data_IF_235833163797
#
_entry.id   IF_235833163797
#
_cell.length_a   1.000
_cell.length_b   1.000
_cell.length_c   1.000
_cell.angle_alpha   90.00
_cell.angle_beta   90.00
_cell.angle_gamma   90.00
#
_symmetry.space_group_name_H-M   'P 1'
#
loop_
_entity.id
_entity.type
_entity.pdbx_description
1 polymer ?
#
# COMPACT_ATOMS: atom_id res chain seq x y z
N UNK A 1 -2.67 -10.12 1.68
CA UNK A 1 -3.71 -11.29 1.93
C UNK A 1 -4.12 -10.05 3.39
N UNK A 2 -5.84 -9.92 3.27
CA UNK A 2 -5.96 -8.79 4.16
C UNK A 2 -6.79 -9.69 5.53
N UNK A 3 -6.33 -8.87 6.58
CA UNK A 3 -7.07 -8.84 7.62
C UNK A 3 -7.69 -7.83 9.08
N UNK A 4 -8.31 -8.61 9.80
CA UNK A 4 -8.55 -6.69 10.31
C UNK A 4 -7.53 -6.81 11.60
N UNK A 5 -7.45 -5.67 12.07
CA UNK A 5 -6.29 -5.04 12.45
C UNK A 5 -6.93 -5.28 14.50
N UNK A 6 -6.36 -6.12 14.98
CA UNK A 6 -6.57 -6.25 16.24
C UNK A 6 -6.40 -5.36 17.68
N UNK A 7 -5.38 -4.49 17.12
CA UNK A 7 -5.14 -3.30 18.34
C UNK A 7 -4.61 -1.92 17.14
N UNK A 8 -4.62 -1.10 17.60
CA UNK A 8 -4.67 0.13 17.34
C UNK A 8 -2.88 0.27 16.66
N UNK A 9 -2.85 0.82 15.59
CA UNK A 9 -1.42 1.42 14.67
C UNK A 9 -1.35 2.59 13.99
N UNK A 10 -0.49 2.09 13.42
CA UNK A 10 0.17 3.48 12.42
C UNK A 10 0.20 2.65 10.75
N UNK A 11 -0.66 2.94 10.20
CA UNK A 11 -0.49 3.04 8.22
C UNK A 11 1.03 3.53 7.87
N UNK A 12 1.97 2.32 7.04
CA UNK A 12 3.01 2.39 7.00
C UNK A 12 2.48 3.47 5.50
N UNK A 13 1.73 3.79 4.87
CA UNK A 13 2.12 4.22 4.11
C UNK A 13 2.10 5.66 3.55
N UNK A 14 3.19 5.98 3.06
CA UNK A 14 3.46 7.66 2.76
C UNK A 14 2.47 8.54 2.46
N UNK A 15 0.78 8.34 1.81
CA UNK A 15 -0.56 8.57 1.93
C UNK A 15 -1.18 8.19 2.07
N UNK A 16 -2.51 7.77 3.89
CA UNK A 16 -2.89 7.26 3.78
C UNK A 16 -4.15 8.05 2.83
N UNK A 17 -4.69 8.18 1.84
CA UNK A 17 -5.92 8.78 1.11
C UNK A 17 -7.17 8.58 1.46
N UNK A 18 -7.46 7.05 2.06
CA UNK A 18 -8.39 6.83 1.88
C UNK A 18 -9.21 6.29 3.82
N UNK A 19 -8.34 7.11 4.94
CA UNK A 19 -8.22 7.41 5.88
C UNK A 19 -8.16 8.87 6.38
N UNK A 20 -8.53 9.48 7.22
CA UNK A 20 -8.55 10.85 7.70
C UNK A 20 -7.26 10.99 8.51
N UNK A 21 -6.17 10.37 9.14
CA UNK A 21 -5.21 10.13 10.45
C UNK A 21 -4.47 9.25 10.51
N UNK A 22 -4.59 8.87 9.23
CA UNK A 22 -3.06 7.39 9.24
C UNK A 22 -3.25 6.36 10.12
N UNK A 23 -3.80 6.09 11.01
CA UNK A 23 -3.98 5.25 11.83
C UNK A 23 -4.81 4.08 11.73
N UNK A 24 -4.49 3.18 11.98
CA UNK A 24 -5.09 2.10 11.69
C UNK A 24 -5.58 1.79 13.34
N UNK A 25 -6.79 1.52 13.31
CA UNK A 25 -8.17 0.88 14.41
C UNK A 25 -8.69 -0.22 14.25
N UNK A 26 -8.89 -0.73 15.49
CA UNK A 26 -9.65 -2.12 15.69
C UNK A 26 -10.43 -2.20 14.52
N UNK A 27 -10.83 -3.92 13.86
CA UNK A 27 -11.37 -3.75 12.94
C UNK A 27 -11.21 -3.19 11.38
N UNK A 28 -10.06 -2.22 11.31
CA UNK A 28 -9.51 -1.69 9.92
C UNK A 28 -8.94 -2.84 9.27
N UNK A 29 -9.50 -3.10 8.14
CA UNK A 29 -8.96 -3.84 6.76
C UNK A 29 -7.35 -3.66 6.86
N UNK A 30 -6.42 -4.51 6.78
CA UNK A 30 -4.98 -4.25 7.05
C UNK A 30 -4.19 -5.65 6.25
N UNK A 31 -3.22 -4.92 5.28
CA UNK A 31 -2.43 -6.20 4.84
C UNK A 31 -1.09 -5.75 5.18
N UNK A 32 -0.17 -6.55 5.36
CA UNK A 32 1.76 -6.74 5.17
C UNK A 32 2.20 -6.19 3.71
N UNK A 33 3.02 -5.21 3.74
CA UNK A 33 3.47 -5.14 2.03
C UNK A 33 5.35 -5.18 2.53
N UNK A 34 6.15 -5.94 2.17
CA UNK A 34 7.81 -5.94 2.81
C UNK A 34 7.84 -5.64 4.52
N UNK A 35 7.18 -6.31 5.57
CA UNK A 35 7.01 -6.22 6.42
C UNK A 35 6.57 -5.08 7.40
N UNK A 36 5.92 -4.31 6.28
CA UNK A 36 4.96 -2.87 6.71
C UNK A 36 3.69 -3.04 6.85
N UNK A 37 3.23 -3.01 8.14
CA UNK A 37 1.95 -2.53 8.05
C UNK A 37 1.14 -1.75 7.87
N UNK A 38 0.22 -1.88 6.41
CA UNK A 38 -1.10 -0.51 5.84
C UNK A 38 -2.46 -1.17 5.79
N UNK A 39 -3.47 -0.23 6.10
CA UNK A 39 -4.64 -0.41 5.27
C UNK A 39 -4.80 -1.04 3.97
N UNK A 40 -5.55 -2.30 3.73
CA UNK A 40 -5.39 -3.04 2.91
C UNK A 40 -5.74 -2.32 1.28
N UNK A 41 -6.06 -1.13 1.85
CA UNK A 41 -6.45 -0.05 0.14
C UNK A 41 -5.27 0.31 0.18
N UNK A 42 -4.75 0.90 1.03
CA UNK A 42 -2.90 1.80 1.26
C UNK A 42 -1.72 0.28 0.50
N UNK A 43 -2.20 -0.54 1.14
CA UNK A 43 -1.38 -1.24 0.44
C UNK A 43 -1.84 -2.23 -1.09
N UNK A 44 -2.76 -1.83 -1.57
CA UNK A 44 -3.40 -2.07 -2.89
C UNK A 44 -2.38 -0.80 -3.69
N UNK A 45 -2.61 0.10 -3.18
CA UNK A 45 -2.24 1.17 -4.16
C UNK A 45 -0.93 1.33 -3.68
N UNK A 46 -0.04 1.09 -3.76
CA UNK A 46 1.46 0.80 -2.94
C UNK A 46 1.86 -0.61 -4.11
N UNK A 47 1.06 -1.31 -4.05
CA UNK A 47 1.37 -2.59 -4.39
C UNK A 47 1.09 -2.14 -6.16
N UNK A 48 0.27 -1.87 -6.29
CA UNK A 48 -0.06 -1.24 -7.93
C UNK A 48 0.89 0.09 -8.12
N UNK A 49 1.71 0.72 -7.21
CA UNK A 49 2.99 1.48 -7.91
C UNK A 49 3.31 1.17 -8.95
N UNK A 50 3.00 1.58 -10.18
CA UNK A 50 3.37 1.70 -11.68
C UNK A 50 4.87 1.13 -11.84
N UNK A 51 5.31 0.09 -11.83
CA UNK A 51 6.71 -0.12 -12.37
C UNK A 51 7.27 1.60 -12.77
N UNK A 52 8.39 1.75 -13.05
CA UNK A 52 9.27 3.37 -13.45
C UNK A 52 8.73 3.21 -15.02
N UNK A 53 8.13 4.35 -15.64
CA UNK A 53 7.88 4.20 -16.75
C UNK A 53 9.45 3.83 -17.61
N UNK A 54 9.46 3.34 -18.74
CA UNK A 54 10.48 2.83 -18.93
C UNK A 54 10.81 3.95 -20.00
N UNK A 55 11.70 4.93 -19.97
CA UNK A 55 11.82 6.02 -20.82
C UNK A 55 11.68 5.66 -22.24
N UNK A 56 12.20 4.88 -22.83
CA UNK A 56 12.50 4.32 -24.16
C UNK A 56 11.21 3.93 -25.03
N UNK A 57 9.90 3.44 -23.57
CA UNK A 57 8.68 3.40 -24.66
C UNK A 57 7.57 3.48 -23.91
N UNK A 58 7.74 4.73 -22.85
CA UNK A 58 6.58 5.11 -21.82
C UNK A 58 5.21 4.02 -21.54
N UNK A 59 5.79 2.75 -21.21
CA UNK A 59 4.80 1.74 -20.88
C UNK A 59 6.07 1.32 -19.29
N UNK A 60 4.43 0.69 -19.02
CA UNK A 60 5.45 0.35 -17.33
C UNK A 60 5.63 -1.46 -18.01
N UNK A 61 6.43 -1.67 -17.07
CA UNK A 61 7.29 -2.75 -17.49
C UNK A 61 8.63 -3.57 -16.06
N UNK A 62 7.90 -4.59 -15.42
CA UNK A 62 8.82 -5.29 -14.70
C UNK A 62 10.11 -5.86 -14.84
N UNK A 63 10.87 -5.05 -15.41
CA UNK A 63 11.87 -5.63 -16.43
C UNK A 63 12.23 -5.16 -17.81
N UNK A 64 13.57 -6.08 -18.61
CA UNK A 64 14.21 -5.15 -18.97
C UNK A 64 13.14 -4.63 -20.60
N UNK A 65 13.93 -3.46 -20.61
CA UNK A 65 14.09 -2.95 -22.36
C UNK A 65 14.92 -2.65 -22.53
#
# INVERSE_FOLDING_TARGET
>A
MSFQARYTGACAAERCRYYPDDLIREGDDVDYLDDELMHAECAKATRRGEPPMCPNCFTHHRGEC
#
